data_IF_580259705732
#
_entry.id   IF_580259705732
#
_cell.length_a   1.000
_cell.length_b   1.000
_cell.length_c   1.000
_cell.angle_alpha   90.00
_cell.angle_beta   90.00
_cell.angle_gamma   90.00
#
_symmetry.space_group_name_H-M   'P 1'
#
loop_
_entity.id
_entity.type
_entity.pdbx_description
1 polymer ?
#
# COMPACT_ATOMS: atom_id res chain seq x y z
N UNK A 1 -16.35 -38.95 -3.02
CA UNK A 1 -17.21 -39.19 -4.02
C UNK A 1 -17.97 -38.12 -3.10
N UNK A 2 -18.31 -36.60 -3.54
CA UNK A 2 -18.94 -36.03 -2.72
C UNK A 2 -20.63 -36.06 -2.73
N UNK A 3 -20.90 -35.96 -2.14
CA UNK A 3 -22.78 -36.28 -2.30
C UNK A 3 -23.23 -35.00 -2.48
N UNK A 4 -24.19 -34.98 -3.82
CA UNK A 4 -24.62 -33.97 -4.71
C UNK A 4 -25.48 -32.51 -3.91
N UNK A 5 -25.93 -33.07 -2.87
CA UNK A 5 -27.20 -32.34 -1.87
C UNK A 5 -26.46 -31.28 -0.63
N UNK A 6 -25.63 -31.06 0.09
CA UNK A 6 -25.19 -30.54 0.68
C UNK A 6 -24.87 -29.31 1.42
N UNK A 7 -25.53 -28.21 0.19
CA UNK A 7 -24.91 -26.67 0.17
C UNK A 7 -26.30 -26.15 0.70
N UNK A 8 -27.90 -26.82 0.96
CA UNK A 8 -28.75 -26.36 1.26
C UNK A 8 -29.38 -26.52 3.21
N UNK A 9 -28.80 -27.53 3.14
CA UNK A 9 -29.55 -27.99 4.06
C UNK A 9 -28.56 -28.63 5.83
N UNK A 10 -26.88 -27.83 5.67
CA UNK A 10 -26.04 -28.23 6.61
C UNK A 10 -26.03 -27.50 7.79
N UNK A 11 -25.79 -27.72 8.65
CA UNK A 11 -25.32 -26.95 10.08
C UNK A 11 -24.64 -26.11 9.79
N UNK A 12 -24.47 -24.95 10.58
CA UNK A 12 -23.26 -23.92 9.83
C UNK A 12 -22.34 -24.11 11.50
N UNK A 13 -20.92 -24.84 10.86
CA UNK A 13 -20.13 -25.06 11.45
C UNK A 13 -19.06 -23.82 11.62
N UNK A 14 -18.47 -23.07 12.71
CA UNK A 14 -17.58 -22.62 12.69
C UNK A 14 -16.81 -22.68 13.29
N UNK A 15 -15.15 -22.01 13.75
CA UNK A 15 -14.48 -21.88 14.30
C UNK A 15 -13.51 -20.37 14.45
N UNK A 16 -12.75 -20.84 15.54
CA UNK A 16 -11.87 -19.59 16.20
C UNK A 16 -10.35 -20.40 15.22
N UNK A 17 -9.47 -20.25 15.33
CA UNK A 17 -7.93 -21.16 14.84
C UNK A 17 -6.87 -20.15 14.64
N UNK A 18 -5.49 -20.45 14.67
CA UNK A 18 -4.38 -19.84 14.26
C UNK A 18 -3.84 -20.43 13.15
N UNK A 19 -3.28 -19.63 11.90
CA UNK A 19 -2.54 -19.82 10.79
C UNK A 19 -1.12 -20.59 10.99
N UNK A 20 -1.16 -21.42 10.37
CA UNK A 20 0.22 -22.01 10.43
C UNK A 20 1.00 -21.96 9.25
N UNK A 21 -0.08 -22.20 8.25
CA UNK A 21 1.09 -22.02 7.08
C UNK A 21 0.57 -20.86 5.85
N UNK A 22 1.23 -20.68 5.15
CA UNK A 22 0.33 -19.57 3.86
C UNK A 22 1.62 -19.62 2.83
N UNK A 23 2.64 -20.94 2.50
CA UNK A 23 2.86 -21.41 1.46
C UNK A 23 1.95 -22.13 0.41
N UNK A 24 1.15 -21.53 -0.19
CA UNK A 24 -0.08 -22.50 -0.98
C UNK A 24 1.02 -22.73 -2.54
N UNK A 25 1.23 -23.92 -2.81
CA UNK A 25 1.85 -23.86 -4.03
C UNK A 25 1.03 -24.01 -5.18
N UNK A 26 -0.01 -24.11 -4.83
CA UNK A 26 -1.44 -24.07 -5.85
C UNK A 26 -1.32 -22.63 -6.20
N UNK A 27 -1.04 -21.65 -5.62
CA UNK A 27 -1.69 -19.91 -5.67
C UNK A 27 -2.85 -20.09 -5.16
N UNK A 28 -3.48 -20.77 -4.63
CA UNK A 28 -4.98 -20.16 -4.88
C UNK A 28 -5.36 -19.12 -3.29
N UNK A 29 -4.24 -18.63 -2.89
CA UNK A 29 -4.32 -17.56 -1.92
C UNK A 29 -5.30 -18.36 -0.41
N UNK A 30 -4.68 -19.64 -0.35
CA UNK A 30 -5.41 -20.67 0.60
C UNK A 30 -4.14 -19.93 1.85
N UNK A 31 -4.62 -20.45 2.99
CA UNK A 31 -4.07 -20.99 4.22
C UNK A 31 -4.49 -22.71 4.94
N UNK A 32 -3.11 -22.50 5.58
CA UNK A 32 -3.28 -23.69 7.03
C UNK A 32 -3.98 -23.32 8.13
N UNK A 33 -4.98 -23.92 8.75
CA UNK A 33 -5.33 -23.25 9.94
C UNK A 33 -5.87 -24.13 11.16
N UNK A 34 -5.57 -24.20 12.19
CA UNK A 34 -5.26 -24.98 12.88
C UNK A 34 -6.86 -24.49 13.41
N UNK A 35 -8.21 -25.30 12.95
CA UNK A 35 -9.43 -25.15 13.76
C UNK A 35 -9.56 -25.29 15.57
N UNK A 36 -9.46 -24.43 16.55
CA UNK A 36 -9.48 -25.27 17.38
C UNK A 36 -10.81 -25.90 17.82
N UNK A 37 -10.52 -26.72 18.94
CA UNK A 37 -11.59 -27.59 18.79
C UNK A 37 -12.14 -28.74 17.84
N UNK A 38 -11.52 -29.00 16.84
CA UNK A 38 -11.50 -29.71 15.70
C UNK A 38 -9.47 -30.41 15.56
N UNK A 39 -8.83 -29.46 15.90
CA UNK A 39 -7.57 -30.13 15.79
C UNK A 39 -6.71 -29.63 17.45
N UNK A 40 -6.07 -30.71 17.31
CA UNK A 40 -5.06 -30.18 18.49
C UNK A 40 -3.67 -30.17 17.60
N UNK A 41 -2.47 -29.79 18.73
CA UNK A 41 -1.02 -30.17 18.38
C UNK A 41 -0.68 -31.40 18.04
N UNK A 42 -1.46 -32.24 18.34
CA UNK A 42 -0.63 -33.74 17.63
C UNK A 42 -0.74 -33.42 16.34
N UNK A 43 -1.64 -32.51 15.64
CA UNK A 43 -2.02 -32.83 13.94
C UNK A 43 -0.76 -31.68 13.54
N UNK A 44 0.02 -32.45 12.75
CA UNK A 44 1.01 -31.58 11.63
C UNK A 44 0.33 -30.26 10.92
N UNK A 45 1.08 -29.70 10.83
CA UNK A 45 0.13 -28.28 9.65
C UNK A 45 0.45 -29.10 8.98
N UNK A 46 1.14 -30.02 7.99
CA UNK A 46 1.06 -30.94 6.81
C UNK A 46 -0.17 -31.42 6.76
N UNK A 47 -0.65 -32.01 7.64
CA UNK A 47 -1.95 -32.79 8.00
C UNK A 47 -3.15 -32.10 7.69
N UNK A 48 -3.12 -30.84 7.88
CA UNK A 48 -4.29 -29.74 7.88
C UNK A 48 -4.52 -29.59 6.96
N UNK A 49 -6.05 -29.68 6.13
CA UNK A 49 -6.76 -29.13 5.41
C UNK A 49 -6.08 -27.60 4.53
N UNK A 50 -6.20 -27.21 3.48
CA UNK A 50 -6.46 -26.16 3.62
C UNK A 50 -7.59 -25.04 3.09
N UNK A 51 -7.34 -24.02 3.94
CA UNK A 51 -8.93 -22.77 4.16
C UNK A 51 -8.89 -21.90 3.43
N UNK A 52 -9.65 -21.81 2.20
CA UNK A 52 -9.85 -21.04 1.21
C UNK A 52 -10.30 -19.87 1.99
N UNK A 53 -9.56 -18.54 1.40
CA UNK A 53 -10.24 -17.26 1.84
C UNK A 53 -10.89 -16.40 1.52
N UNK A 54 -12.21 -15.98 2.20
CA UNK A 54 -13.13 -15.43 1.75
C UNK A 54 -12.78 -13.84 1.70
N UNK A 55 -12.81 -13.29 0.16
CA UNK A 55 -12.20 -12.03 0.06
C UNK A 55 -13.82 -11.06 0.13
N UNK A 56 -13.68 -9.60 0.30
CA UNK A 56 -14.58 -8.69 0.29
C UNK A 56 -15.12 -8.52 -1.34
N UNK A 57 -16.46 -8.62 -1.14
CA UNK A 57 -16.86 -8.24 -2.29
C UNK A 57 -16.12 -7.16 -3.64
N UNK A 58 -15.74 -6.26 -2.97
CA UNK A 58 -14.76 -5.25 -3.49
C UNK A 58 -13.71 -6.09 -4.49
N UNK A 59 -13.10 -7.16 -3.69
CA UNK A 59 -12.22 -8.24 -5.15
C UNK A 59 -13.05 -9.45 -5.76
N UNK A 60 -13.14 -9.22 -6.93
CA UNK A 60 -14.09 -10.10 -8.35
C UNK A 60 -13.72 -11.45 -7.69
N UNK A 61 -12.65 -11.83 -7.67
CA UNK A 61 -12.15 -13.28 -7.61
C UNK A 61 -12.02 -13.83 -9.06
N UNK A 62 -12.19 -13.29 -10.05
CA UNK A 62 -11.97 -14.00 -10.86
C UNK A 62 -11.42 -13.63 -12.22
N UNK A 63 -10.90 -14.69 -13.26
CA UNK A 63 -9.77 -14.30 -14.25
C UNK A 63 -8.72 -13.27 -14.15
N UNK A 64 -8.02 -13.37 -13.10
CA UNK A 64 -6.97 -12.26 -12.75
C UNK A 64 -7.40 -11.46 -12.15
N UNK A 65 -8.89 -10.44 -11.96
CA UNK A 65 -9.06 -9.57 -11.34
C UNK A 65 -9.48 -9.93 -9.87
N UNK A 66 -8.60 -9.54 -8.79
CA UNK A 66 -8.99 -9.84 -7.37
C UNK A 66 -7.97 -9.44 -6.66
N UNK A 67 -8.04 -9.60 -5.54
CA UNK A 67 -6.52 -9.53 -4.23
C UNK A 67 -6.31 -10.67 -3.55
N UNK A 68 -5.11 -10.47 -2.65
CA UNK A 68 -5.11 -11.78 -2.52
C UNK A 68 -5.31 -11.63 -0.46
N UNK A 69 -5.13 -12.53 0.56
CA UNK A 69 -5.60 -12.23 1.66
C UNK A 69 -3.99 -11.68 2.24
N UNK A 70 -3.86 -11.06 3.00
CA UNK A 70 -2.78 -10.28 3.99
C UNK A 70 -2.82 -11.31 5.44
N UNK A 71 -3.23 -12.36 5.53
CA UNK A 71 -2.93 -13.78 6.84
C UNK A 71 -1.29 -13.50 6.95
N UNK A 72 -1.06 -13.83 7.96
CA UNK A 72 0.31 -14.30 8.37
C UNK A 72 0.17 -15.39 8.94
N UNK A 73 1.26 -15.90 9.41
CA UNK A 73 1.70 -17.64 9.74
C UNK A 73 1.42 -16.32 11.47
N UNK A 74 0.53 -17.28 12.45
CA UNK A 74 0.28 -17.13 13.70
C UNK A 74 -1.15 -16.20 13.75
N UNK A 75 -1.40 -15.58 12.57
CA UNK A 75 -2.91 -15.00 12.53
C UNK A 75 -3.52 -15.14 12.87
N UNK A 76 -4.38 -14.74 13.98
CA UNK A 76 -6.09 -15.65 14.66
C UNK A 76 -6.63 -15.48 13.74
N UNK A 77 -7.79 -15.90 13.36
CA UNK A 77 -8.89 -16.58 12.60
C UNK A 77 -10.00 -16.74 12.96
N UNK A 78 -11.51 -16.10 12.55
CA UNK A 78 -12.47 -16.69 12.71
C UNK A 78 -12.89 -17.68 10.83
N UNK A 79 -13.43 -18.80 11.19
CA UNK A 79 -13.57 -19.50 9.41
C UNK A 79 -14.97 -20.38 10.22
N UNK A 80 -15.67 -20.82 8.78
CA UNK A 80 -16.33 -22.10 9.49
C UNK A 80 -16.05 -22.93 8.18
N UNK A 81 -16.79 -24.21 8.24
CA UNK A 81 -16.41 -25.55 6.85
C UNK A 81 -18.18 -25.29 6.47
N UNK A 82 -17.66 -25.64 5.44
CA UNK A 82 -19.26 -25.19 4.11
C UNK A 82 -19.39 -26.72 4.01
N UNK A 83 -18.69 -28.34 4.45
CA UNK A 83 -18.78 -29.52 4.48
C UNK A 83 -19.35 -29.37 6.02
N UNK A 84 -19.75 -28.37 6.73
CA UNK A 84 -20.05 -29.07 7.89
C UNK A 84 -19.55 -29.64 9.13
N UNK A 85 -19.81 -30.85 9.34
CA UNK A 85 -19.80 -31.43 10.77
C UNK A 85 -18.25 -32.07 10.49
N UNK A 86 -18.16 -32.69 8.72
CA UNK A 86 -17.06 -33.04 8.13
C UNK A 86 -15.89 -32.66 8.24
N UNK A 87 -16.44 -30.92 8.68
CA UNK A 87 -14.96 -29.99 8.77
C UNK A 87 -13.48 -30.46 8.31
N UNK A 88 -13.58 -30.75 6.54
CA UNK A 88 -12.54 -31.33 5.74
C UNK A 88 -12.64 -29.98 4.92
N UNK A 89 -13.82 -29.21 4.67
CA UNK A 89 -13.54 -28.20 4.01
C UNK A 89 -13.37 -26.31 4.30
N UNK A 90 -12.86 -26.26 4.98
CA UNK A 90 -12.49 -24.87 5.76
C UNK A 90 -12.36 -23.32 4.65
N UNK A 91 -13.37 -22.28 5.03
CA UNK A 91 -13.32 -21.06 4.69
C UNK A 91 -13.16 -19.88 5.70
N UNK A 92 -12.23 -19.13 5.17
CA UNK A 92 -11.44 -18.26 6.37
C UNK A 92 -12.22 -16.99 6.00
N UNK A 93 -13.04 -16.15 6.94
CA UNK A 93 -13.89 -14.88 7.33
C UNK A 93 -13.67 -14.02 7.38
N UNK A 94 -12.72 -13.73 8.23
CA UNK A 94 -11.64 -12.80 8.78
C UNK A 94 -10.77 -13.24 9.55
N UNK A 95 -9.95 -12.01 10.11
CA UNK A 95 -8.92 -12.41 11.23
C UNK A 95 -9.38 -11.66 12.36
N UNK A 96 -8.68 -12.27 13.49
CA UNK A 96 -8.87 -11.23 14.96
C UNK A 96 -7.51 -10.65 15.23
N UNK A 97 -7.52 -9.45 15.73
CA UNK A 97 -6.72 -8.85 15.94
C UNK A 97 -5.95 -9.03 17.49
N UNK A 98 -5.12 -9.72 17.55
CA UNK A 98 -4.60 -10.08 19.08
C UNK A 98 -3.16 -9.50 19.66
N UNK A 99 -2.47 -9.89 20.46
CA UNK A 99 -0.94 -9.63 20.57
C UNK A 99 -0.36 -11.16 20.63
N UNK A 100 1.25 -10.46 19.49
CA UNK A 100 2.12 -11.68 19.80
C UNK A 100 3.26 -11.17 20.97
N UNK A 101 3.50 -11.85 21.89
CA UNK A 101 4.70 -11.50 22.45
C UNK A 101 4.50 -10.22 23.01
N UNK A 102 3.53 -9.63 23.52
CA UNK A 102 3.30 -8.21 24.21
C UNK A 102 3.04 -7.01 23.10
N UNK A 103 3.26 -7.48 21.97
CA UNK A 103 3.27 -6.75 20.97
C UNK A 103 1.64 -6.52 20.31
N UNK A 104 1.23 -6.03 20.40
CA UNK A 104 -0.23 -5.46 19.28
C UNK A 104 -0.16 -5.87 17.98
N UNK A 105 -1.09 -6.70 17.24
CA UNK A 105 -1.00 -7.53 16.46
C UNK A 105 -1.20 -6.65 15.21
N UNK A 106 -2.13 -5.42 15.40
CA UNK A 106 -2.36 -4.18 14.63
C UNK A 106 -1.12 -3.68 14.44
N UNK A 107 -1.43 -2.75 13.77
CA UNK A 107 -0.33 -1.85 13.11
C UNK A 107 0.26 -0.77 14.16
N UNK A 108 1.29 -0.42 15.01
CA UNK A 108 1.31 0.40 15.79
C UNK A 108 1.09 2.00 15.64
N UNK A 109 1.31 2.23 14.04
CA UNK A 109 0.50 3.73 13.65
C UNK A 109 -0.88 3.38 14.02
N UNK A 110 -1.77 3.11 13.93
CA UNK A 110 -2.86 2.67 13.62
C UNK A 110 -3.53 2.99 15.38
N UNK A 111 -2.54 3.22 16.60
CA UNK A 111 -2.90 2.93 17.54
C UNK A 111 -2.70 4.32 18.17
N UNK A 112 -2.03 5.32 17.72
CA UNK A 112 -1.88 6.43 18.53
C UNK A 112 -3.36 7.44 18.17
N UNK A 113 -3.85 7.48 19.54
CA UNK A 113 -4.82 8.14 20.10
C UNK A 113 -5.98 7.65 19.21
N UNK A 114 -7.15 6.72 19.96
CA UNK A 114 -8.70 6.46 19.93
C UNK A 114 -9.13 5.92 18.61
N UNK A 115 -8.67 5.10 17.64
CA UNK A 115 -8.38 4.45 16.13
C UNK A 115 -9.12 6.08 15.22
N UNK A 116 -8.24 6.90 15.43
CA UNK A 116 -8.50 8.11 14.06
C UNK A 116 -7.49 7.66 13.36
N UNK A 117 -6.64 7.14 13.42
CA UNK A 117 -5.29 6.79 12.22
C UNK A 117 -6.12 5.47 11.56
N UNK A 118 -6.13 5.45 10.11
CA UNK A 118 -6.13 4.50 9.50
C UNK A 118 -5.31 3.97 8.40
N UNK A 119 -4.56 2.60 8.80
CA UNK A 119 -3.30 2.30 8.59
C UNK A 119 -3.04 0.71 8.16
N UNK A 120 -2.97 0.88 6.56
CA UNK A 120 -2.66 -0.60 5.86
C UNK A 120 -0.79 -0.63 5.99
N UNK A 121 -0.74 -1.76 6.45
CA UNK A 121 1.12 -1.87 6.39
C UNK A 121 0.95 -2.97 5.89
N UNK A 122 2.27 -3.24 5.07
CA UNK A 122 2.22 -4.75 4.32
C UNK A 122 3.57 -5.19 5.70
N UNK A 123 3.90 -6.64 5.31
CA UNK A 123 4.95 -7.25 6.02
C UNK A 123 6.15 -6.58 5.56
N UNK A 124 6.60 -6.33 4.46
CA UNK A 124 7.23 -5.35 4.47
C UNK A 124 7.89 -3.67 4.55
N UNK A 125 7.02 -3.44 5.28
CA UNK A 125 6.85 -2.31 5.81
C UNK A 125 6.35 -1.25 5.03
N UNK A 126 5.72 -1.44 4.15
CA UNK A 126 5.27 -0.31 3.26
C UNK A 126 3.78 0.03 3.82
N UNK A 127 3.26 1.49 4.03
CA UNK A 127 2.29 1.62 4.38
C UNK A 127 0.98 2.92 3.91
N UNK A 128 0.03 2.60 3.56
CA UNK A 128 -1.08 3.95 3.03
C UNK A 128 -1.70 4.17 4.37
N UNK A 129 -1.39 5.22 4.83
CA UNK A 129 -2.31 6.31 6.20
C UNK A 129 -3.37 7.26 5.58
N UNK A 130 -4.23 6.85 6.07
CA UNK A 130 -5.26 8.32 6.30
C UNK A 130 -5.17 8.29 7.75
N UNK A 131 -5.16 9.78 8.54
CA UNK A 131 -4.74 10.23 9.21
C UNK A 131 -6.16 11.10 9.47
N UNK A 132 -7.27 10.70 10.43
CA UNK A 132 -8.13 11.45 11.11
C UNK A 132 -8.25 12.30 12.16
N UNK A 133 -6.64 12.72 12.94
CA UNK A 133 -6.50 13.34 13.60
C UNK A 133 -6.91 14.73 13.67
N UNK A 134 -7.41 15.47 14.20
CA UNK A 134 -7.87 17.00 14.54
C UNK A 134 -6.58 17.77 14.53
N UNK A 135 -6.65 18.81 13.36
CA UNK A 135 -5.31 19.70 13.30
C UNK A 135 -4.11 18.74 13.23
N UNK A 136 -4.23 17.45 12.70
CA UNK A 136 -3.23 16.65 12.10
C UNK A 136 -3.68 15.91 11.06
N UNK A 137 -4.83 16.43 9.97
CA UNK A 137 -4.95 15.38 9.23
C UNK A 137 -4.39 15.16 7.80
N UNK A 138 -3.93 14.33 7.28
CA UNK A 138 -3.11 13.68 6.60
C UNK A 138 -3.32 12.36 5.61
N UNK A 139 -2.67 12.16 4.06
CA UNK A 139 -2.66 11.19 3.36
C UNK A 139 -1.54 10.90 3.30
N UNK A 140 -0.92 9.63 3.31
CA UNK A 140 0.15 9.14 3.18
C UNK A 140 1.04 7.73 2.93
N UNK A 141 1.52 8.00 1.60
CA UNK A 141 1.84 6.64 0.53
C UNK A 141 3.38 6.33 1.08
N UNK A 142 3.69 5.29 2.31
CA UNK A 142 4.89 5.75 2.29
C UNK A 142 5.96 4.25 2.01
N UNK A 143 6.86 3.82 1.29
CA UNK A 143 7.84 2.86 1.04
C UNK A 143 8.60 2.52 2.56
N UNK A 144 9.21 1.54 2.44
CA UNK A 144 9.77 0.95 3.36
C UNK A 144 11.19 1.81 3.99
N UNK A 145 11.63 2.18 2.46
CA UNK A 145 12.77 3.09 2.92
C UNK A 145 12.71 3.96 2.81
N UNK A 146 11.64 4.89 3.31
CA UNK A 146 11.41 6.02 3.82
C UNK A 146 10.87 7.38 3.11
N UNK A 147 11.01 7.06 1.26
CA UNK A 147 10.73 8.04 0.06
C UNK A 147 9.01 7.65 0.63
N UNK A 148 8.41 9.10 0.31
CA UNK A 148 7.11 9.42 0.51
C UNK A 148 6.70 10.38 -0.33
N UNK A 149 5.00 9.98 -0.68
CA UNK A 149 4.18 10.91 -0.93
C UNK A 149 3.24 11.57 0.25
N UNK A 150 3.15 12.48 0.58
CA UNK A 150 2.21 13.04 1.60
C UNK A 150 1.32 14.20 1.43
N UNK A 151 0.24 14.18 1.27
CA UNK A 151 -0.76 15.52 1.40
C UNK A 151 -1.12 15.69 2.98
N UNK A 152 -0.66 17.08 3.49
CA UNK A 152 -0.55 17.26 4.41
C UNK A 152 -1.92 17.70 4.93
N UNK A 153 -2.23 18.32 6.22
CA UNK A 153 -3.38 19.04 6.89
C UNK A 153 -3.87 20.62 5.96
N UNK A 154 -3.39 21.19 5.55
CA UNK A 154 -3.16 22.14 4.79
C UNK A 154 -3.52 22.13 3.21
N UNK A 155 -3.26 20.56 2.68
CA UNK A 155 -3.77 20.15 1.21
C UNK A 155 -2.19 20.42 0.47
N UNK A 156 -1.15 20.68 1.43
CA UNK A 156 0.25 20.92 0.39
C UNK A 156 0.56 19.08 0.39
N UNK A 157 1.03 19.00 -0.92
CA UNK A 157 1.47 18.03 -1.35
C UNK A 157 2.75 17.84 -1.44
N UNK A 158 3.61 16.63 -0.64
CA UNK A 158 4.88 16.70 -0.36
C UNK A 158 5.51 14.99 -1.12
N UNK A 159 6.27 15.20 -2.23
CA UNK A 159 7.44 14.45 -2.57
C UNK A 159 8.67 14.05 -1.69
N UNK A 160 8.88 13.39 -1.11
CA UNK A 160 10.23 13.30 -0.55
C UNK A 160 10.94 11.53 -1.28
N UNK A 161 12.16 11.43 -1.82
CA UNK A 161 12.59 10.46 -2.46
C UNK A 161 13.95 10.81 -1.63
N UNK A 162 14.17 9.08 -1.35
CA UNK A 162 15.49 8.91 -0.30
C UNK A 162 16.14 8.80 -0.79
N UNK A 163 16.42 8.58 -2.86
CA UNK A 163 17.60 8.02 -3.67
C UNK A 163 17.40 9.34 -4.43
N UNK A 164 16.96 10.68 -3.80
CA UNK A 164 17.09 11.97 -4.27
C UNK A 164 16.70 12.03 -5.89
N UNK A 165 15.95 11.15 -6.38
CA UNK A 165 15.47 11.27 -8.02
C UNK A 165 13.64 11.35 -7.54
N UNK A 166 12.79 12.09 -8.65
CA UNK A 166 11.38 12.10 -9.15
C UNK A 166 11.63 12.12 -10.44
N UNK A 167 11.20 10.97 -10.93
CA UNK A 167 11.22 11.20 -12.40
C UNK A 167 9.65 11.08 -13.10
N UNK A 168 9.36 12.08 -13.87
CA UNK A 168 8.67 12.51 -14.45
C UNK A 168 8.54 12.54 -15.60
N UNK A 169 7.72 11.64 -16.76
CA UNK A 169 7.75 11.13 -17.68
C UNK A 169 6.73 11.65 -18.37
N UNK A 170 6.20 12.66 -19.80
CA UNK A 170 5.29 13.27 -20.19
C UNK A 170 6.01 14.93 -20.17
N UNK A 171 5.01 15.68 -20.79
CA UNK A 171 4.65 16.89 -20.63
C UNK A 171 4.07 17.59 -19.30
N UNK A 172 5.10 18.59 -18.69
CA UNK A 172 4.81 18.76 -17.22
C UNK A 172 4.42 20.38 -17.43
N UNK A 173 3.17 20.68 -16.88
CA UNK A 173 3.36 22.28 -16.74
C UNK A 173 3.44 22.88 -15.12
N UNK A 174 3.63 23.66 -14.70
CA UNK A 174 3.65 24.62 -13.85
C UNK A 174 2.74 25.47 -13.43
N UNK A 175 1.61 25.94 -13.24
CA UNK A 175 1.29 27.46 -13.33
C UNK A 175 1.70 28.09 -11.68
N UNK A 176 2.68 28.72 -11.72
CA UNK A 176 3.10 29.18 -10.70
C UNK A 176 4.92 29.39 -11.09
N UNK A 177 4.80 29.88 -9.59
CA UNK A 177 6.92 29.79 -10.06
C UNK A 177 7.09 28.61 -9.74
N UNK A 178 8.43 28.28 -10.24
CA UNK A 178 9.07 26.77 -9.59
C UNK A 178 10.69 27.57 -9.05
N UNK A 179 10.85 27.14 -8.08
CA UNK A 179 11.82 27.50 -6.91
C UNK A 179 12.82 26.22 -7.06
N UNK A 180 13.99 26.13 -7.40
CA UNK A 180 14.98 25.44 -7.96
C UNK A 180 16.34 25.23 -7.17
N UNK A 181 17.07 25.55 -6.49
CA UNK A 181 18.44 25.54 -5.64
C UNK A 181 19.36 24.21 -6.55
N UNK A 182 20.41 24.90 -6.55
CA UNK A 182 21.02 24.05 -7.93
C UNK A 182 21.11 24.07 -8.90
N UNK A 183 21.90 23.50 -10.05
CA UNK A 183 21.76 23.55 -11.41
C UNK A 183 20.04 22.93 -12.05
N UNK A 184 19.87 23.40 -13.18
CA UNK A 184 18.60 23.14 -14.16
C UNK A 184 19.49 23.07 -15.29
N UNK A 185 19.28 21.92 -15.34
CA UNK A 185 20.19 21.44 -16.99
C UNK A 185 18.73 20.71 -17.71
N UNK A 186 18.77 20.98 -19.26
CA UNK A 186 18.21 20.36 -20.38
C UNK A 186 18.98 19.55 -21.15
N UNK A 187 18.26 18.43 -21.93
CA UNK A 187 19.28 18.23 -22.74
C UNK A 187 18.11 18.44 -24.38
N UNK A 188 17.77 18.98 -23.95
CA UNK A 188 17.08 19.48 -25.12
C UNK A 188 17.29 20.09 -26.49
N UNK A 189 16.78 19.62 -27.78
CA UNK A 189 17.77 19.60 -28.51
C UNK A 189 17.55 21.07 -29.12
N UNK A 190 17.08 22.10 -28.67
CA UNK A 190 16.72 23.40 -29.09
C UNK A 190 16.63 24.11 -28.01
N UNK A 191 17.56 23.90 -26.76
CA UNK A 191 17.89 24.20 -25.34
C UNK A 191 16.33 25.03 -25.03
N UNK A 192 17.03 25.65 -23.58
CA UNK A 192 15.35 26.19 -22.87
C UNK A 192 15.40 27.46 -23.86
N UNK A 193 13.65 27.89 -23.43
CA UNK A 193 13.29 29.10 -23.91
C UNK A 193 12.88 29.50 -22.52
N UNK A 194 13.02 30.68 -22.10
CA UNK A 194 13.01 31.83 -20.99
C UNK A 194 12.55 32.97 -21.85
N UNK A 195 11.49 32.98 -21.89
CA UNK A 195 10.14 34.57 -22.28
C UNK A 195 10.50 35.52 -22.26
N UNK A 196 10.93 35.88 -20.59
CA UNK A 196 11.03 37.00 -19.85
C UNK A 196 12.14 37.25 -19.04
N UNK A 197 13.35 36.53 -18.64
CA UNK A 197 14.76 36.28 -18.29
C UNK A 197 14.91 37.69 -18.62
N UNK A 198 16.22 38.41 -17.93
CA UNK A 198 16.38 39.89 -17.46
C UNK A 198 17.88 39.78 -17.16
N UNK A 199 19.25 40.15 -18.15
CA UNK A 199 20.36 40.11 -16.67
C UNK A 199 20.56 41.80 -16.16
N UNK A 200 20.84 41.91 -15.53
CA UNK A 200 21.47 42.87 -14.61
C UNK A 200 22.97 43.21 -15.32
N UNK A 201 23.04 44.40 -16.24
CA UNK A 201 24.50 44.53 -16.41
C UNK A 201 24.73 45.67 -15.73
N UNK A 202 26.00 45.52 -15.01
CA UNK A 202 26.89 46.09 -14.00
C UNK A 202 28.13 46.79 -15.27
N UNK A 203 27.59 48.21 -15.70
CA UNK A 203 28.59 48.88 -16.77
C UNK A 203 29.45 48.71 -16.54
N UNK A 204 30.37 47.56 -17.64
CA UNK A 204 31.92 46.94 -17.67
C UNK A 204 31.99 47.16 -19.23
N UNK A 205 33.27 48.47 -19.43
CA UNK A 205 33.26 48.61 -20.74
C UNK A 205 34.64 47.06 -20.80
N UNK A 206 34.48 46.97 -22.41
CA UNK A 206 35.63 46.51 -23.02
C UNK A 206 34.76 44.60 -23.51
N UNK A 207 34.23 44.73 -25.18
CA UNK A 207 34.41 43.91 -26.01
C UNK A 207 34.42 42.48 -25.53
N UNK A 208 32.99 41.97 -25.23
CA UNK A 208 32.90 40.52 -26.01
C UNK A 208 31.27 40.93 -26.59
N UNK A 209 31.42 40.41 -27.57
CA UNK A 209 29.75 40.14 -28.73
C UNK A 209 29.29 39.42 -28.62
N UNK A 210 27.81 39.80 -27.45
CA UNK A 210 26.85 39.14 -27.45
C UNK A 210 26.50 37.64 -28.24
N UNK A 211 26.28 37.19 -27.77
CA UNK A 211 25.42 35.81 -28.19
C UNK A 211 23.96 35.96 -27.35
N UNK A 212 23.46 36.72 -27.58
CA UNK A 212 21.70 37.47 -27.01
C UNK A 212 21.37 38.67 -27.36
N UNK A 213 21.27 38.79 -28.02
CA UNK A 213 20.47 40.57 -28.82
C UNK A 213 19.14 40.32 -28.39
N UNK A 214 19.00 41.49 -26.99
CA UNK A 214 17.36 41.49 -26.69
C UNK A 214 16.75 42.29 -27.60
N UNK A 215 16.09 42.43 -28.38
CA UNK A 215 15.46 43.49 -29.13
C UNK A 215 14.47 43.81 -27.95
N UNK A 216 14.62 44.28 -26.87
CA UNK A 216 13.17 45.28 -26.87
C UNK A 216 12.58 45.98 -27.62
N UNK A 217 11.53 45.79 -27.83
CA UNK A 217 10.69 46.56 -28.89
C UNK A 217 10.18 48.00 -27.93
N UNK A 218 11.11 49.55 -28.48
CA UNK A 218 10.03 50.96 -27.73
C UNK A 218 9.27 51.32 -28.77
N UNK A 219 8.38 51.62 -28.44
CA UNK A 219 7.30 52.47 -29.02
C UNK A 219 5.87 51.75 -29.85
#
# INVERSE_FOLDING_TARGET
MNRNDEYISQSFNWFIGEVLDINDTVLYSRVKVRAYGYYDETVSKEDLPWATVLLPNTSASKAGVGSTHGLLVGSWVVGFFRDGPSAQDPVIIGSIPTQTNEVKDIPTEAHVENIKNKVHKTESGHIIEFDDTADAERINIKHKSGTTVLIDKDGGVHISSVNDTVTIKGNTTITGTLHATGDISTDAENGPTLGTHTHPQTGGTTSDADSGVDTSKPS
#
